data_IF_165080441844
#
_entry.id   IF_165080441844
#
_cell.length_a   1.000
_cell.length_b   1.000
_cell.length_c   1.000
_cell.angle_alpha   90.00
_cell.angle_beta   90.00
_cell.angle_gamma   90.00
#
_symmetry.space_group_name_H-M   'P 1'
#
loop_
_entity.id
_entity.type
_entity.pdbx_description
1 polymer ?
#
# COMPACT_ATOMS: atom_id res chain seq x y z
N UNK A 1 29.79 -71.85 17.47
CA UNK A 1 29.19 -70.53 18.09
C UNK A 1 29.37 -69.80 16.93
N UNK A 2 27.86 -69.19 16.13
CA UNK A 2 28.16 -68.93 14.90
C UNK A 2 27.68 -67.50 15.33
N UNK A 3 28.03 -66.07 14.59
CA UNK A 3 27.39 -64.90 14.94
C UNK A 3 26.51 -65.08 14.23
N UNK A 4 25.26 -63.90 14.53
CA UNK A 4 24.25 -63.56 13.25
C UNK A 4 24.93 -62.54 12.49
N UNK A 5 24.88 -62.25 11.49
CA UNK A 5 24.98 -61.25 10.36
C UNK A 5 24.66 -59.63 10.16
N UNK A 6 25.21 -59.20 10.37
CA UNK A 6 24.70 -57.42 10.44
C UNK A 6 23.36 -56.87 9.46
N UNK A 7 22.82 -56.07 10.22
CA UNK A 7 21.49 -56.01 9.80
C UNK A 7 21.30 -54.94 9.12
N UNK A 8 20.72 -54.81 7.47
CA UNK A 8 20.98 -54.13 6.65
C UNK A 8 19.99 -52.91 6.74
N UNK A 9 20.29 -51.63 6.87
CA UNK A 9 19.01 -51.29 7.52
C UNK A 9 19.57 -49.40 6.45
N UNK A 10 19.63 -50.03 4.73
CA UNK A 10 19.96 -48.74 4.28
C UNK A 10 19.39 -48.54 2.65
N UNK A 11 17.99 -49.31 2.79
CA UNK A 11 17.12 -49.37 1.71
C UNK A 11 15.87 -48.76 1.30
N UNK A 12 15.40 -47.37 2.20
CA UNK A 12 14.47 -46.95 2.07
C UNK A 12 14.16 -45.36 1.91
N UNK A 13 15.08 -44.73 1.50
CA UNK A 13 15.21 -43.20 1.55
C UNK A 13 15.66 -42.81 0.09
N UNK A 14 15.86 -43.21 -1.14
CA UNK A 14 15.79 -42.87 -2.51
C UNK A 14 14.61 -42.73 -3.43
N UNK A 15 13.24 -43.37 -2.95
CA UNK A 15 12.12 -43.35 -3.61
C UNK A 15 11.33 -41.82 -3.22
N UNK A 16 11.47 -40.80 -2.49
CA UNK A 16 10.97 -39.63 -2.74
C UNK A 16 11.78 -38.46 -3.09
N UNK A 17 12.68 -38.75 -3.51
CA UNK A 17 13.62 -37.50 -4.78
C UNK A 17 12.96 -37.08 -5.96
N UNK A 18 12.03 -38.78 -6.67
CA UNK A 18 11.76 -38.42 -8.37
C UNK A 18 10.91 -37.90 -8.47
N UNK A 19 9.94 -37.12 -7.91
CA UNK A 19 8.70 -36.16 -8.28
C UNK A 19 8.67 -35.09 -7.70
N UNK A 20 10.03 -34.47 -7.68
CA UNK A 20 10.19 -32.96 -8.29
C UNK A 20 9.98 -32.68 -9.31
N UNK A 21 8.35 -33.17 -9.80
CA UNK A 21 8.36 -33.05 -11.72
C UNK A 21 7.70 -31.41 -11.41
N UNK A 22 8.55 -30.25 -12.34
CA UNK A 22 8.43 -29.12 -13.37
C UNK A 22 7.25 -28.77 -13.04
N UNK A 23 6.52 -28.15 -12.20
CA UNK A 23 5.78 -27.52 -11.65
C UNK A 23 5.86 -26.30 -12.07
N UNK A 24 5.80 -25.92 -13.13
CA UNK A 24 6.66 -24.71 -13.36
C UNK A 24 5.07 -23.44 -13.58
N UNK A 25 4.45 -23.58 -11.91
CA UNK A 25 3.49 -22.47 -12.20
C UNK A 25 3.76 -21.11 -12.70
N UNK A 26 3.34 -21.06 -13.61
CA UNK A 26 3.50 -20.06 -14.84
C UNK A 26 1.94 -18.94 -13.55
N UNK A 27 2.84 -17.73 -13.15
CA UNK A 27 2.81 -16.64 -12.29
C UNK A 27 1.38 -16.27 -12.99
N UNK A 28 0.01 -15.87 -12.08
CA UNK A 28 -0.95 -15.37 -12.98
C UNK A 28 -0.02 -13.61 -12.76
N UNK A 29 -0.49 -13.58 -14.41
CA UNK A 29 -0.45 -12.18 -14.54
C UNK A 29 -1.34 -11.20 -13.76
N UNK A 30 -0.67 -10.74 -12.64
CA UNK A 30 -1.88 -9.49 -11.53
C UNK A 30 -2.15 -8.52 -12.26
N UNK A 31 -3.44 -8.44 -12.89
CA UNK A 31 -3.71 -7.11 -13.19
C UNK A 31 -2.57 -5.80 -12.91
N UNK A 32 -1.58 -5.46 -13.95
CA UNK A 32 -1.16 -4.45 -13.43
C UNK A 32 -1.88 -3.24 -13.53
N UNK A 33 -1.90 -2.08 -12.33
CA UNK A 33 -2.55 -0.73 -12.49
C UNK A 33 -4.19 -0.76 -12.96
N UNK A 34 -4.73 -0.75 -11.97
CA UNK A 34 -6.11 0.10 -11.53
C UNK A 34 -5.71 1.49 -11.73
N UNK A 35 -5.22 1.66 -13.27
CA UNK A 35 -4.73 3.26 -13.45
C UNK A 35 -6.62 4.36 -13.33
N UNK A 36 -6.33 4.69 -12.23
CA UNK A 36 -7.65 5.75 -11.47
C UNK A 36 -7.57 6.84 -12.22
N UNK A 37 -8.62 6.17 -13.35
CA UNK A 37 -9.17 7.43 -14.55
C UNK A 37 -9.84 8.68 -13.73
N UNK A 38 -9.26 9.52 -13.01
CA UNK A 38 -9.44 10.53 -12.10
C UNK A 38 -9.93 11.40 -13.36
N UNK A 39 -11.66 11.35 -13.46
CA UNK A 39 -12.09 12.11 -14.04
C UNK A 39 -11.85 13.40 -13.87
N UNK A 40 -11.23 14.30 -14.61
CA UNK A 40 -11.11 15.86 -14.32
C UNK A 40 -12.52 16.56 -15.13
N UNK A 41 -13.76 16.50 -14.53
CA UNK A 41 -14.59 17.39 -14.40
C UNK A 41 -14.49 18.82 -14.05
N UNK A 42 -13.03 19.47 -14.95
CA UNK A 42 -13.20 21.04 -14.18
C UNK A 42 -14.14 21.86 -14.83
N UNK A 43 -14.76 22.23 -13.47
CA UNK A 43 -15.71 23.12 -13.54
C UNK A 43 -15.40 24.81 -13.93
N UNK A 44 -15.81 25.54 -15.07
CA UNK A 44 -15.30 26.58 -15.22
C UNK A 44 -15.89 28.04 -14.91
N UNK A 45 -15.85 27.83 -13.57
CA UNK A 45 -16.82 29.13 -12.49
C UNK A 45 -15.69 30.72 -12.82
N UNK A 46 -16.92 31.05 -13.34
CA UNK A 46 -16.77 32.62 -13.15
C UNK A 46 -16.84 33.49 -11.07
N UNK A 47 -15.63 33.77 -11.26
CA UNK A 47 -15.74 34.71 -9.65
C UNK A 47 -16.00 35.47 -9.83
N UNK A 48 -17.17 35.42 -9.15
CA UNK A 48 -17.47 37.19 -9.01
C UNK A 48 -19.35 36.72 -7.83
N UNK A 49 -19.28 35.56 -7.42
CA UNK A 49 -20.18 35.59 -5.77
C UNK A 49 -20.02 34.42 -5.20
N UNK A 50 -20.35 34.86 -4.07
CA UNK A 50 -20.16 33.73 -2.66
C UNK A 50 -21.66 33.19 -2.53
N UNK A 51 -21.96 32.69 -3.76
CA UNK A 51 -22.76 31.54 -3.52
C UNK A 51 -22.35 30.14 -3.16
N UNK A 52 -22.77 29.72 -2.06
CA UNK A 52 -22.46 28.51 -1.47
C UNK A 52 -22.76 27.28 -2.55
N UNK A 53 -22.16 26.70 -3.40
CA UNK A 53 -22.79 25.78 -4.37
C UNK A 53 -22.57 24.35 -3.11
N UNK A 54 -23.79 24.06 -2.59
CA UNK A 54 -24.05 22.67 -2.15
C UNK A 54 -24.61 21.85 -3.21
N UNK A 55 -23.21 20.77 -3.46
CA UNK A 55 -23.48 19.79 -4.37
C UNK A 55 -24.69 19.00 -4.39
N UNK A 56 -25.27 18.32 -5.69
CA UNK A 56 -26.76 18.00 -5.19
C UNK A 56 -26.65 16.65 -5.06
N UNK A 57 -27.74 16.31 -4.10
CA UNK A 57 -28.17 14.83 -4.00
C UNK A 57 -27.27 13.58 -4.68
N UNK A 58 -27.97 13.61 -6.02
CA UNK A 58 -27.20 13.00 -7.16
C UNK A 58 -25.81 12.38 -7.26
N UNK A 59 -24.67 13.76 -6.65
CA UNK A 59 -23.99 13.29 -7.18
C UNK A 59 -22.90 13.04 -6.07
N UNK A 60 -23.54 13.09 -4.88
CA UNK A 60 -23.22 12.71 -3.49
C UNK A 60 -23.43 10.95 -3.52
N UNK A 61 -24.79 11.06 -3.56
CA UNK A 61 -24.97 9.30 -3.62
C UNK A 61 -24.01 8.36 -4.57
N UNK A 62 -24.09 9.49 -6.28
CA UNK A 62 -22.80 8.37 -7.27
C UNK A 62 -21.35 8.21 -6.54
N UNK A 63 -20.55 9.53 -5.96
CA UNK A 63 -19.52 9.31 -5.31
C UNK A 63 -19.61 8.17 -4.31
N UNK A 64 -20.10 8.28 -3.35
CA UNK A 64 -20.68 7.58 -2.06
C UNK A 64 -20.64 5.87 -2.45
N UNK A 65 -21.25 5.80 -3.30
CA UNK A 65 -22.01 4.22 -4.26
C UNK A 65 -20.40 3.95 -4.79
N UNK A 66 -19.97 4.73 -5.40
CA UNK A 66 -18.00 4.63 -6.01
C UNK A 66 -17.42 3.76 -5.35
N UNK A 67 -17.06 5.13 -3.92
CA UNK A 67 -16.04 4.35 -3.18
C UNK A 67 -16.66 3.15 -2.53
N UNK A 68 -17.73 3.24 -2.40
CA UNK A 68 -18.56 1.80 -1.69
C UNK A 68 -18.04 0.47 -1.98
N UNK A 69 -17.96 1.01 -3.70
CA UNK A 69 -17.84 -0.43 -4.62
C UNK A 69 -16.29 -0.57 -4.58
N UNK A 70 -15.71 0.42 -4.40
CA UNK A 70 -14.24 0.32 -4.82
C UNK A 70 -13.33 -0.61 -3.20
N UNK A 71 -14.12 0.22 -2.62
CA UNK A 71 -13.68 -0.20 -1.01
C UNK A 71 -14.03 -1.84 -0.87
N UNK A 72 -15.11 -2.39 -1.28
CA UNK A 72 -15.67 -4.02 -1.78
C UNK A 72 -14.70 -4.81 -1.78
N UNK A 73 -14.78 -3.73 -3.63
CA UNK A 73 -13.99 -5.08 -4.39
C UNK A 73 -12.40 -5.49 -4.17
N UNK A 74 -12.08 -4.09 -3.15
CA UNK A 74 -10.71 -4.17 -2.82
C UNK A 74 -10.73 -4.94 -1.47
N UNK A 75 -11.17 -4.77 -0.97
CA UNK A 75 -11.24 -5.85 0.74
C UNK A 75 -11.39 -7.32 -0.09
N UNK A 76 -12.15 -7.75 -0.58
CA UNK A 76 -12.67 -8.67 -1.24
C UNK A 76 -11.43 -9.50 -2.16
N UNK A 77 -10.86 -8.86 -2.92
CA UNK A 77 -9.44 -9.52 -3.40
C UNK A 77 -8.66 -9.44 -2.29
N UNK A 78 -8.51 -8.14 -1.19
CA UNK A 78 -7.27 -8.93 -0.20
C UNK A 78 -7.78 -9.63 0.96
N UNK A 79 -8.85 -9.96 1.32
CA UNK A 79 -9.62 -11.25 1.62
C UNK A 79 -8.84 -12.73 0.83
N UNK A 80 -9.68 -12.29 -0.37
CA UNK A 80 -8.91 -13.77 -1.04
C UNK A 80 -7.19 -14.25 -1.11
N UNK A 81 -6.73 -12.94 -1.25
CA UNK A 81 -5.03 -13.32 -1.34
C UNK A 81 -4.85 -13.64 0.82
N UNK A 82 -5.39 -12.94 1.51
CA UNK A 82 -5.21 -13.59 3.17
C UNK A 82 -5.55 -15.53 2.96
N UNK A 83 -7.04 -15.83 2.65
CA UNK A 83 -7.46 -16.92 2.11
C UNK A 83 -5.99 -17.85 1.69
N UNK A 84 -5.60 -17.79 0.56
CA UNK A 84 -4.32 -17.99 0.03
C UNK A 84 -3.48 -18.12 0.58
N UNK A 85 -2.64 -17.25 1.23
CA UNK A 85 -1.71 -17.03 2.45
C UNK A 85 -1.74 -18.37 3.08
N UNK A 86 -2.95 -17.95 3.81
CA UNK A 86 -3.31 -18.91 5.20
C UNK A 86 -2.88 -20.24 4.75
N UNK A 87 -3.83 -20.46 3.66
CA UNK A 87 -3.77 -22.45 3.15
C UNK A 87 -2.30 -22.62 2.28
N UNK A 88 -1.85 -21.67 1.90
CA UNK A 88 -0.21 -21.82 1.49
C UNK A 88 1.08 -21.91 2.29
N UNK A 89 0.52 -21.55 4.14
CA UNK A 89 1.57 -21.16 5.47
C UNK A 89 2.89 -22.07 5.09
N UNK A 90 2.39 -23.19 5.27
CA UNK A 90 2.92 -24.53 5.34
C UNK A 90 4.34 -24.74 4.76
N UNK A 91 4.25 -24.43 3.17
CA UNK A 91 5.34 -24.18 2.16
C UNK A 91 5.68 -22.89 1.94
N UNK A 92 4.76 -21.70 2.18
CA UNK A 92 5.34 -20.73 1.90
C UNK A 92 6.03 -20.14 2.83
N UNK A 93 5.88 -20.15 4.27
CA UNK A 93 6.37 -19.66 5.73
C UNK A 93 8.31 -19.85 5.27
N UNK A 94 8.69 -20.20 4.62
CA UNK A 94 10.21 -21.03 4.26
C UNK A 94 10.97 -19.71 3.25
N UNK A 95 9.78 -18.81 2.51
CA UNK A 95 10.19 -17.95 1.44
C UNK A 95 10.33 -16.38 1.86
N UNK A 96 11.27 -15.50 1.79
CA UNK A 96 10.94 -13.95 2.13
C UNK A 96 9.85 -13.64 1.41
N UNK A 97 9.83 -13.91 0.39
CA UNK A 97 8.52 -13.22 -0.24
C UNK A 97 6.59 -13.07 0.20
N UNK A 98 6.83 -14.38 1.04
CA UNK A 98 5.41 -14.71 2.01
C UNK A 98 5.52 -13.57 2.64
N UNK A 99 6.64 -13.24 3.71
CA UNK A 99 6.91 -12.40 4.58
C UNK A 99 6.09 -10.96 4.00
N UNK A 100 6.72 -10.54 3.29
CA UNK A 100 7.06 -9.45 2.17
C UNK A 100 5.43 -9.31 1.76
N UNK A 101 4.54 -9.58 1.68
CA UNK A 101 3.32 -9.87 0.73
C UNK A 101 2.37 -9.72 1.97
N UNK A 102 2.56 -10.67 3.00
CA UNK A 102 2.02 -9.96 4.09
C UNK A 102 1.86 -8.61 4.79
N UNK A 103 3.00 -8.06 4.65
CA UNK A 103 2.99 -6.49 5.03
C UNK A 103 2.22 -6.33 4.06
N UNK A 104 2.44 -6.36 2.55
CA UNK A 104 1.28 -5.38 1.69
C UNK A 104 0.20 -5.88 2.22
N UNK A 105 -0.73 -6.92 2.15
CA UNK A 105 -2.02 -7.70 2.52
C UNK A 105 -2.62 -6.47 3.65
N UNK A 106 -1.93 -5.97 4.65
CA UNK A 106 -1.66 -5.05 6.18
C UNK A 106 -1.68 -3.81 5.50
N UNK A 107 -1.22 -3.48 4.54
CA UNK A 107 -1.48 -1.97 4.15
C UNK A 107 -2.20 -1.64 3.84
N UNK A 108 -2.91 -2.65 2.26
CA UNK A 108 -4.08 -2.58 1.91
C UNK A 108 -5.26 -2.62 2.53
N UNK A 109 -5.21 -3.33 3.65
CA UNK A 109 -6.68 -3.89 4.10
C UNK A 109 -6.49 -2.19 5.41
N UNK A 110 -5.63 -2.35 6.09
CA UNK A 110 -5.47 -0.79 6.57
C UNK A 110 -5.96 0.34 5.77
N UNK A 111 -5.60 0.62 4.08
CA UNK A 111 -6.38 2.03 3.43
C UNK A 111 -7.45 1.61 3.12
N UNK A 112 -7.94 0.31 3.01
CA UNK A 112 -9.09 0.44 2.36
C UNK A 112 -10.37 0.31 4.39
N UNK A 113 -9.77 0.02 4.63
CA UNK A 113 -10.07 0.40 6.03
C UNK A 113 -10.87 1.75 6.78
N UNK A 114 -9.64 2.79 6.28
CA UNK A 114 -9.88 4.06 6.60
C UNK A 114 -10.32 4.72 5.78
N UNK A 115 -10.68 3.95 4.18
CA UNK A 115 -11.79 4.83 3.14
C UNK A 115 -12.89 4.09 3.57
N UNK A 116 -13.06 3.27 4.52
CA UNK A 116 -14.70 3.29 4.88
C UNK A 116 -15.31 4.06 6.16
N UNK A 117 -13.98 4.50 7.14
CA UNK A 117 -14.54 4.91 7.77
C UNK A 117 -14.53 6.48 8.09
N UNK A 118 -13.80 7.03 6.33
CA UNK A 118 -14.05 8.57 6.42
C UNK A 118 -14.78 9.05 5.32
N UNK A 119 -14.25 8.64 3.94
CA UNK A 119 -14.84 9.21 2.64
C UNK A 119 -16.15 8.92 2.78
N UNK A 120 -16.75 7.96 2.99
CA UNK A 120 -18.17 6.96 2.90
C UNK A 120 -19.30 7.90 3.68
N UNK A 121 -18.85 8.12 4.75
CA UNK A 121 -19.54 8.70 5.78
C UNK A 121 -20.11 10.18 5.25
N UNK A 122 -18.96 10.62 5.60
CA UNK A 122 -18.56 12.52 4.67
C UNK A 122 -19.43 12.61 3.48
N UNK A 123 -19.22 11.59 2.28
CA UNK A 123 -19.71 11.99 1.16
C UNK A 123 -21.40 11.67 1.48
N UNK A 124 -21.92 10.85 1.57
CA UNK A 124 -23.47 10.86 2.34
C UNK A 124 -23.81 11.63 2.97
N UNK A 125 -23.54 11.68 4.19
CA UNK A 125 -23.91 13.05 5.20
C UNK A 125 -23.58 14.48 4.23
N UNK A 126 -22.68 14.75 3.51
CA UNK A 126 -22.63 15.82 2.86
C UNK A 126 -22.62 16.81 3.82
N UNK A 127 -21.64 16.75 4.86
CA UNK A 127 -21.65 18.34 5.98
C UNK A 127 -20.72 17.32 6.53
N UNK A 128 -19.68 18.21 7.19
CA UNK A 128 -18.33 18.08 8.06
C UNK A 128 -19.16 17.72 9.38
N UNK A 129 -19.01 16.44 8.80
CA UNK A 129 -20.09 15.81 10.43
C UNK A 129 -18.70 15.82 11.88
N UNK A 130 -17.79 15.64 11.88
CA UNK A 130 -16.35 15.26 12.35
C UNK A 130 -15.98 16.78 12.63
N UNK A 131 -16.32 17.75 11.84
CA UNK A 131 -15.84 19.10 12.79
C UNK A 131 -13.98 18.94 12.67
N UNK A 132 -13.90 20.10 13.42
CA UNK A 132 -12.40 20.49 13.65
C UNK A 132 -11.69 19.09 14.67
N UNK A 133 -12.42 18.19 15.21
CA UNK A 133 -12.27 17.79 16.04
C UNK A 133 -10.56 16.62 15.60
N UNK A 134 -9.50 16.07 16.24
CA UNK A 134 -8.43 14.91 16.06
C UNK A 134 -8.86 13.39 15.74
N UNK A 135 -10.31 13.62 15.11
CA UNK A 135 -10.99 12.28 14.96
C UNK A 135 -10.49 12.30 13.21
N UNK A 136 -11.05 12.82 12.28
CA UNK A 136 -10.32 12.73 10.85
C UNK A 136 -8.76 13.10 10.51
N UNK A 137 -8.02 13.51 12.14
CA UNK A 137 -7.15 13.55 11.62
C UNK A 137 -5.76 12.39 12.01
N UNK A 138 -6.46 11.55 12.01
CA UNK A 138 -6.14 10.19 12.99
C UNK A 138 -6.33 8.83 11.43
N UNK A 139 -7.26 8.97 11.34
CA UNK A 139 -7.19 8.23 9.87
C UNK A 139 -6.90 8.43 9.01
N UNK A 140 -6.88 10.08 8.34
CA UNK A 140 -5.88 10.56 7.16
C UNK A 140 -4.27 10.08 7.20
N UNK A 141 -3.83 10.07 8.58
CA UNK A 141 -2.26 9.86 8.85
C UNK A 141 -1.88 8.40 8.83
N UNK A 142 -3.21 7.41 9.28
CA UNK A 142 -2.79 6.10 8.97
C UNK A 142 -2.87 5.47 7.44
N UNK A 143 -4.12 6.61 6.67
CA UNK A 143 -4.48 6.23 5.34
C UNK A 143 -3.02 6.36 4.51
N UNK A 144 -2.11 7.38 4.89
CA UNK A 144 -1.17 8.47 4.44
C UNK A 144 0.17 7.35 4.57
N UNK A 145 0.15 6.58 5.64
CA UNK A 145 1.17 5.96 6.23
C UNK A 145 1.07 4.05 5.59
N UNK A 146 -0.10 3.61 5.15
CA UNK A 146 -1.01 2.76 4.46
C UNK A 146 -0.48 2.72 3.13
N UNK A 147 -1.06 4.36 2.53
CA UNK A 147 -0.65 3.94 1.12
C UNK A 147 0.66 3.70 0.69
N UNK A 148 1.81 5.07 1.70
CA UNK A 148 2.94 4.92 1.83
C UNK A 148 3.90 3.41 1.77
N UNK A 149 3.35 2.73 2.77
CA UNK A 149 3.82 1.26 3.15
C UNK A 149 3.61 0.23 2.11
N UNK A 150 2.73 0.29 1.03
CA UNK A 150 2.02 -0.61 0.00
C UNK A 150 3.36 -0.26 -1.08
N UNK A 151 3.42 1.32 -0.91
CA UNK A 151 4.55 1.22 -2.40
C UNK A 151 6.16 1.22 -2.01
N UNK A 152 6.35 1.44 -1.31
CA UNK A 152 7.88 1.20 -0.80
C UNK A 152 7.38 -1.03 -0.53
N UNK A 153 6.68 -1.69 -0.32
CA UNK A 153 6.89 -3.02 0.04
C UNK A 153 6.51 -3.47 -1.46
N UNK A 154 5.87 -3.05 -2.08
CA UNK A 154 5.64 -3.36 -3.65
C UNK A 154 7.32 -3.20 -4.67
N UNK A 155 7.44 -2.40 -4.23
CA UNK A 155 9.09 -1.98 -4.30
C UNK A 155 9.80 -2.83 -3.84
N UNK A 156 9.66 -3.13 -2.65
CA UNK A 156 10.99 -4.27 -1.83
C UNK A 156 10.65 -5.67 -2.85
N UNK A 157 9.28 -6.28 -2.97
CA UNK A 157 8.88 -7.34 -3.29
C UNK A 157 9.73 -7.27 -5.11
N UNK A 158 9.96 -6.60 -5.54
CA UNK A 158 10.06 -6.32 -7.06
C UNK A 158 11.58 -6.34 -6.96
N UNK A 159 12.78 -5.50 -5.72
CA UNK A 159 14.05 -6.17 -5.45
C UNK A 159 14.12 -7.64 -4.84
N UNK A 160 13.51 -7.88 -4.60
CA UNK A 160 13.84 -9.17 -4.35
C UNK A 160 13.29 -10.17 -5.25
N UNK A 161 12.27 -10.25 -6.01
CA UNK A 161 12.12 -10.84 -7.14
C UNK A 161 13.30 -10.71 -8.13
N UNK A 162 13.96 -9.50 -8.32
CA UNK A 162 14.82 -8.97 -9.26
C UNK A 162 16.68 -9.53 -8.72
N UNK A 163 16.95 -9.73 -7.24
CA UNK A 163 17.97 -9.87 -7.07
C UNK A 163 17.85 -11.18 -6.72
N UNK A 164 16.93 -12.12 -6.81
CA UNK A 164 17.04 -13.66 -7.28
C UNK A 164 17.80 -14.10 -8.59
N UNK A 165 17.20 -13.27 -9.52
CA UNK A 165 17.64 -13.42 -10.84
C UNK A 165 18.94 -12.60 -11.18
N UNK A 166 19.26 -11.87 -10.77
CA UNK A 166 20.81 -10.90 -11.03
C UNK A 166 21.55 -11.19 -10.16
N UNK A 167 21.23 -10.98 -9.43
CA UNK A 167 22.44 -10.78 -7.97
C UNK A 167 22.42 -11.74 -6.70
N UNK A 168 22.40 -13.10 -6.68
CA UNK A 168 21.73 -14.08 -5.82
C UNK A 168 22.83 -14.02 -4.72
N UNK A 169 23.80 -13.57 -4.48
CA UNK A 169 24.46 -13.22 -3.42
C UNK A 169 24.27 -11.80 -2.65
N UNK A 170 23.31 -11.17 -3.41
CA UNK A 170 22.74 -9.94 -2.20
C UNK A 170 21.40 -10.85 -2.14
N UNK A 171 21.06 -10.99 -2.49
CA UNK A 171 19.74 -11.83 -2.13
C UNK A 171 19.89 -12.68 -1.24
N UNK A 172 21.22 -13.51 -1.08
CA UNK A 172 21.21 -14.34 0.12
C UNK A 172 21.62 -13.58 1.40
N UNK A 173 22.02 -11.90 1.04
CA UNK A 173 22.57 -11.39 1.96
C UNK A 173 21.44 -10.39 2.93
N UNK A 174 20.41 -10.07 2.20
CA UNK A 174 19.45 -9.44 2.64
C UNK A 174 18.11 -10.14 2.91
N UNK A 175 17.69 -11.33 2.61
CA UNK A 175 16.52 -11.91 2.48
C UNK A 175 16.91 -13.22 3.28
N UNK A 176 17.22 -13.57 3.89
CA UNK A 176 17.66 -14.28 5.37
C UNK A 176 16.72 -14.28 6.03
N UNK A 177 15.91 -15.10 6.90
CA UNK A 177 14.72 -15.28 7.65
C UNK A 177 15.01 -14.11 8.72
N UNK A 178 16.31 -13.96 9.48
CA UNK A 178 16.18 -12.90 10.29
C UNK A 178 16.38 -11.65 10.16
N UNK A 179 16.93 -11.47 8.83
CA UNK A 179 17.95 -10.48 8.06
C UNK A 179 16.20 -9.69 7.63
N UNK A 180 15.72 -10.14 6.92
CA UNK A 180 13.98 -9.98 6.48
C UNK A 180 13.72 -9.55 7.67
N UNK A 181 13.56 -9.21 8.65
CA UNK A 181 12.22 -8.93 9.68
C UNK A 181 13.12 -7.31 9.91
N UNK A 182 14.39 -7.40 9.92
CA UNK A 182 14.96 -6.25 10.19
C UNK A 182 14.84 -5.26 9.28
N UNK A 183 14.88 -5.93 7.47
CA UNK A 183 14.99 -4.82 6.48
C UNK A 183 13.09 -4.57 6.72
N UNK A 184 12.24 -5.20 7.17
CA UNK A 184 11.30 -4.60 7.10
C UNK A 184 10.69 -3.83 8.12
N UNK A 185 11.43 -3.82 9.58
CA UNK A 185 11.17 -2.87 10.34
C UNK A 185 12.06 -1.60 9.78
N UNK A 186 13.27 -1.76 9.37
CA UNK A 186 13.81 -0.55 8.55
C UNK A 186 13.17 0.28 7.84
N UNK A 187 12.41 -0.55 6.91
CA UNK A 187 10.92 0.13 5.91
C UNK A 187 10.12 1.11 6.92
N UNK A 188 9.52 0.43 7.67
CA UNK A 188 8.20 0.88 8.95
C UNK A 188 8.75 1.89 9.09
N UNK A 189 9.75 2.05 9.98
CA UNK A 189 10.41 3.05 10.58
C UNK A 189 10.66 4.68 10.09
N UNK A 190 11.49 3.94 8.55
CA UNK A 190 11.73 4.99 7.36
C UNK A 190 10.41 5.66 7.20
N UNK A 191 9.09 4.81 6.88
CA UNK A 191 7.65 5.29 6.22
C UNK A 191 7.33 6.27 7.42
N UNK A 192 7.44 5.14 8.87
CA UNK A 192 6.96 6.67 9.85
C UNK A 192 7.54 7.79 10.28
N UNK A 193 8.77 7.72 9.84
CA UNK A 193 9.63 9.01 10.09
C UNK A 193 9.32 9.99 9.43
N UNK A 194 9.27 9.66 7.86
CA UNK A 194 8.99 10.33 6.63
C UNK A 194 8.21 10.56 6.60
N UNK A 195 6.51 9.82 6.70
CA UNK A 195 5.31 10.60 7.01
C UNK A 195 4.82 11.41 8.24
N UNK A 196 5.90 11.23 9.28
CA UNK A 196 5.97 12.04 10.81
C UNK A 196 6.47 13.59 10.70
N UNK A 197 7.54 13.08 9.73
CA UNK A 197 8.22 14.38 9.31
C UNK A 197 7.44 15.68 8.55
N UNK A 198 6.86 14.75 7.54
CA UNK A 198 6.09 15.71 6.42
C UNK A 198 4.68 16.26 7.25
N UNK A 199 4.02 15.84 8.25
CA UNK A 199 3.05 16.69 8.51
C UNK A 199 3.45 17.27 10.27
N UNK A 200 4.71 16.92 10.51
CA UNK A 200 5.45 17.79 11.45
C UNK A 200 5.74 19.14 10.95
N UNK A 201 5.95 19.51 9.63
CA UNK A 201 6.66 20.35 9.05
C UNK A 201 5.09 21.63 8.29
N UNK A 202 3.33 21.13 9.12
CA UNK A 202 2.57 21.28 9.60
C UNK A 202 1.89 21.34 8.02
N UNK A 203 2.25 20.87 7.06
CA UNK A 203 1.35 19.95 5.11
C UNK A 203 0.65 18.73 5.76
N UNK A 204 -0.64 19.20 6.22
CA UNK A 204 -1.64 18.10 6.78
C UNK A 204 -2.85 18.11 5.97
N UNK A 205 -3.05 16.84 5.09
CA UNK A 205 -3.62 16.15 4.47
C UNK A 205 -5.33 17.03 4.97
N UNK A 206 -6.22 17.77 4.00
CA UNK A 206 -7.47 17.86 4.59
C UNK A 206 -8.26 17.53 3.45
N UNK A 207 -9.60 16.84 3.94
CA UNK A 207 -10.97 16.71 2.78
C UNK A 207 -11.89 17.94 2.73
N UNK A 208 -11.97 18.09 1.10
CA UNK A 208 -12.91 18.74 1.34
C UNK A 208 -14.22 18.20 0.81
N UNK A 209 -15.27 18.35 1.77
CA UNK A 209 -16.37 17.98 1.87
C UNK A 209 -17.49 18.73 0.39
N UNK A 210 -16.68 19.84 0.03
CA UNK A 210 -17.89 20.10 -1.47
C UNK A 210 -16.96 19.24 -2.88
N UNK A 211 -15.63 19.48 -3.12
CA UNK A 211 -15.30 18.42 -3.71
C UNK A 211 -15.13 17.31 -3.71
N UNK A 212 -15.45 16.47 -2.57
CA UNK A 212 -14.88 15.17 -2.45
C UNK A 212 -13.53 15.03 -2.40
N UNK A 213 -12.51 15.53 -2.45
CA UNK A 213 -11.16 15.49 -3.00
C UNK A 213 -10.35 15.65 -1.52
N UNK A 214 -9.42 15.19 -1.53
CA UNK A 214 -8.30 15.50 -0.57
C UNK A 214 -6.94 16.33 -1.10
N UNK A 215 -6.68 17.40 -0.30
CA UNK A 215 -6.15 17.88 -0.51
C UNK A 215 -4.89 19.22 0.71
N UNK A 216 -3.45 19.26 -0.01
CA UNK A 216 -2.82 19.31 1.18
C UNK A 216 -2.96 20.85 1.72
N UNK A 217 -2.93 21.28 2.75
CA UNK A 217 -2.67 22.76 3.31
C UNK A 217 -1.50 23.04 3.99
N UNK A 218 -0.31 22.68 3.09
CA UNK A 218 1.10 23.76 3.55
C UNK A 218 1.05 24.80 4.09
N UNK A 219 1.49 25.20 5.09
CA UNK A 219 2.42 26.62 5.09
C UNK A 219 2.35 27.85 4.23
N UNK A 220 2.71 28.51 3.98
CA UNK A 220 3.17 29.55 3.33
C UNK A 220 4.89 29.54 2.96
N UNK A 221 5.53 28.56 2.15
CA UNK A 221 6.99 28.31 1.88
C UNK A 221 7.90 29.96 2.06
N UNK A 222 7.40 31.18 2.16
CA UNK A 222 8.10 32.25 1.97
C UNK A 222 8.39 32.24 3.48
N UNK A 223 7.33 31.90 4.22
CA UNK A 223 7.63 32.30 5.60
C UNK A 223 8.68 31.22 6.49
N UNK A 224 9.29 29.78 6.04
CA UNK A 224 9.54 28.78 6.56
C UNK A 224 11.27 28.94 6.06
N UNK A 225 11.85 28.89 7.38
CA UNK A 225 13.40 28.94 7.43
C UNK A 225 13.61 27.57 6.78
N UNK A 226 14.11 27.91 5.73
CA UNK A 226 15.55 27.18 5.09
C UNK A 226 15.29 25.43 4.25
N UNK A 227 15.57 24.51 5.50
CA UNK A 227 15.92 22.85 4.62
C UNK A 227 14.48 22.40 3.56
N UNK A 228 12.89 23.18 3.95
CA UNK A 228 12.09 22.63 3.80
C UNK A 228 12.34 22.67 1.72
N UNK A 229 12.98 23.80 1.00
CA UNK A 229 13.59 24.59 -0.42
C UNK A 229 13.87 23.12 -0.91
N UNK A 230 14.63 22.57 -0.38
CA UNK A 230 15.55 20.63 -1.04
C UNK A 230 14.41 20.15 -1.37
N UNK A 231 13.24 19.79 -1.09
CA UNK A 231 12.20 18.54 -1.33
C UNK A 231 11.16 19.20 -2.17
N UNK A 232 10.92 20.84 -2.53
CA UNK A 232 10.56 21.42 -3.50
C UNK A 232 10.64 21.27 -4.82
N UNK A 233 12.33 21.31 -4.61
CA UNK A 233 12.73 21.03 -5.89
C UNK A 233 12.60 20.14 -6.59
N UNK A 234 12.54 18.84 -5.62
CA UNK A 234 12.34 17.39 -6.29
C UNK A 234 10.69 17.32 -6.58
N UNK A 235 10.05 17.69 -5.95
CA UNK A 235 8.46 16.96 -6.05
C UNK A 235 7.98 17.75 -7.19
N UNK A 236 7.98 18.87 -7.34
CA UNK A 236 7.30 19.79 -8.28
C UNK A 236 8.06 19.65 -10.00
N UNK A 237 9.22 19.19 -10.57
CA UNK A 237 10.21 18.28 -11.18
C UNK A 237 9.56 16.97 -11.50
N UNK A 238 8.85 16.12 -10.56
CA UNK A 238 8.64 14.90 -10.77
C UNK A 238 6.91 14.96 -11.28
N UNK A 239 6.18 16.34 -10.63
CA UNK A 239 4.58 16.34 -10.97
C UNK A 239 4.69 17.12 -12.41
N UNK A 240 5.78 17.54 -12.51
CA UNK A 240 5.26 18.78 -14.29
C UNK A 240 5.66 17.83 -15.39
N UNK A 241 6.24 16.54 -15.02
CA UNK A 241 6.94 15.57 -16.06
C UNK A 241 5.75 13.94 -16.31
N UNK A 242 5.15 14.09 -15.53
CA UNK A 242 4.02 13.27 -15.63
C UNK A 242 3.03 13.21 -16.10
N UNK A 243 2.55 14.48 -16.20
CA UNK A 243 1.67 14.93 -17.59
C UNK A 243 1.96 15.39 -18.54
N UNK A 244 3.18 15.63 -19.13
CA UNK A 244 3.89 15.96 -20.14
C UNK A 244 4.39 14.44 -20.84
N UNK A 245 3.71 13.59 -21.14
CA UNK A 245 4.06 12.33 -21.55
C UNK A 245 2.31 11.42 -22.07
#
# INVERSE_FOLDING_TARGET
MALPPPLNTARETTKIKAKAKSVQTQAPLLPSVVSSTVVSLSPLSDMNGTSHVSATLGTRLFGGLSYALLSLTGVTLNLLLCMVLIKGRAVLKTNAFYTITWQMVVCDLLTHGMEFIVPIPITIAGSDMYGKTMFLYIPAFVDTIAYTGTLYFSFLMTLNRFTVFVFPQVNQFLFQKPRLFITIGVVWVYIIVFVGAMNALSCYKSFDSFGFFYYHKCPDWNNISVPGQVIKSVSVRLHYKMFKT
#
